data_IF_955950201046
#
_entry.id   IF_955950201046
#
_cell.length_a   1.000
_cell.length_b   1.000
_cell.length_c   1.000
_cell.angle_alpha   90.00
_cell.angle_beta   90.00
_cell.angle_gamma   90.00
#
_symmetry.space_group_name_H-M   'P 1'
#
loop_
_entity.id
_entity.type
_entity.pdbx_description
1 polymer ?
#
# COMPACT_ATOMS: atom_id res chain seq x y z
N UNK A 1 -11.21 -13.96 -7.65
CA UNK A 1 -11.52 -12.79 -6.28
C UNK A 1 -10.60 -12.94 -5.17
N UNK A 2 -9.45 -12.44 -4.21
CA UNK A 2 -9.13 -12.49 -3.59
C UNK A 2 -8.96 -11.64 -2.14
N UNK A 3 -8.80 -11.48 -1.38
CA UNK A 3 -9.64 -10.64 -0.09
C UNK A 3 -8.52 -10.65 1.04
N UNK A 4 -8.02 -9.64 1.24
CA UNK A 4 -7.00 -9.84 2.56
C UNK A 4 -7.17 -8.63 3.50
N UNK A 5 -7.10 -8.98 4.59
CA UNK A 5 -6.95 -7.95 5.57
C UNK A 5 -6.16 -8.10 6.71
N UNK A 6 -5.32 -7.31 7.23
CA UNK A 6 -4.27 -7.33 8.04
C UNK A 6 -4.36 -5.55 8.99
N UNK A 7 -3.89 -5.91 10.24
CA UNK A 7 -4.24 -4.80 10.56
C UNK A 7 -2.46 -4.58 12.11
N UNK A 8 -1.85 -3.73 12.81
CA UNK A 8 -1.30 -3.87 13.47
C UNK A 8 -1.27 -2.26 14.19
N UNK A 9 -1.30 -2.94 15.58
CA UNK A 9 -0.92 -1.67 16.64
C UNK A 9 0.57 -1.16 16.93
N UNK A 10 0.06 -0.07 16.66
CA UNK A 10 1.83 0.95 16.43
C UNK A 10 1.90 2.00 17.82
N UNK A 11 3.23 2.41 18.39
CA UNK A 11 3.72 3.20 19.11
C UNK A 11 3.56 4.79 18.40
N UNK A 12 3.13 4.55 17.37
CA UNK A 12 2.88 5.97 16.43
C UNK A 12 1.37 6.74 15.94
N UNK A 13 1.44 7.86 15.94
CA UNK A 13 0.06 8.90 15.53
C UNK A 13 -0.78 8.46 14.31
N UNK A 14 -1.47 8.59 14.46
CA UNK A 14 -2.36 8.23 12.85
C UNK A 14 -1.87 9.37 11.66
N UNK A 15 -1.30 10.08 12.10
CA UNK A 15 -0.88 11.22 11.08
C UNK A 15 0.84 10.37 11.24
N UNK A 16 1.22 10.20 11.72
CA UNK A 16 2.84 9.55 11.28
C UNK A 16 2.97 8.38 10.62
N UNK A 17 1.79 7.44 10.50
CA UNK A 17 1.29 5.82 9.70
C UNK A 17 0.70 6.81 8.63
N UNK A 18 -0.87 7.78 8.63
CA UNK A 18 -0.57 7.86 7.27
C UNK A 18 0.32 9.06 6.49
N UNK A 19 1.01 9.50 6.70
CA UNK A 19 2.36 10.38 5.87
C UNK A 19 2.64 9.20 5.28
N UNK A 20 3.24 8.34 5.83
CA UNK A 20 4.47 6.96 5.22
C UNK A 20 3.80 6.17 4.11
N UNK A 21 2.44 5.90 4.38
CA UNK A 21 1.07 5.22 3.07
C UNK A 21 0.60 6.43 2.14
N UNK A 22 0.94 7.65 2.21
CA UNK A 22 0.25 8.76 1.14
C UNK A 22 1.62 9.00 0.74
N UNK A 23 2.92 8.72 1.14
CA UNK A 23 3.84 9.11 0.35
C UNK A 23 4.25 7.89 -0.75
N UNK A 24 3.79 7.82 -1.56
CA UNK A 24 3.59 6.59 -2.35
C UNK A 24 5.18 6.69 -3.26
N UNK A 25 5.89 7.76 -3.41
CA UNK A 25 6.73 8.09 -3.93
C UNK A 25 8.17 7.46 -3.55
N UNK A 26 7.86 7.49 -1.92
CA UNK A 26 8.96 6.99 -1.34
C UNK A 26 9.30 4.85 -0.84
N UNK A 27 8.39 4.99 -1.68
CA UNK A 27 7.86 3.03 -1.28
C UNK A 27 9.53 2.46 -2.27
N UNK A 28 9.93 2.69 -2.92
CA UNK A 28 10.83 1.89 -3.42
C UNK A 28 12.20 1.91 -2.75
N UNK A 29 12.21 3.21 -1.90
CA UNK A 29 13.32 2.75 -0.51
C UNK A 29 13.22 2.17 0.48
N UNK A 30 12.35 1.85 0.86
CA UNK A 30 11.92 0.39 1.98
C UNK A 30 10.79 -0.87 1.40
N UNK A 31 10.46 -0.91 0.18
CA UNK A 31 9.74 -2.18 0.09
C UNK A 31 10.76 -2.65 -1.07
N UNK A 32 10.91 -4.26 -0.45
CA UNK A 32 11.97 -4.73 -1.47
C UNK A 32 11.33 -5.03 -2.81
N UNK A 33 10.38 -5.49 -2.74
CA UNK A 33 9.54 -5.86 -4.20
C UNK A 33 9.12 -4.53 -5.62
N UNK A 34 8.96 -3.50 -4.64
CA UNK A 34 8.62 -2.11 -5.30
C UNK A 34 9.84 -1.58 -5.88
N UNK A 35 10.08 -1.66 -7.36
CA UNK A 35 11.15 -1.37 -8.13
C UNK A 35 11.10 0.38 -8.57
N UNK A 36 10.09 0.83 -8.89
CA UNK A 36 9.60 2.01 -8.80
C UNK A 36 8.31 2.43 -8.33
N UNK A 37 8.31 3.81 -7.65
CA UNK A 37 7.09 4.28 -8.11
C UNK A 37 6.93 5.58 -8.11
N UNK A 38 5.89 5.91 -8.86
CA UNK A 38 5.60 7.74 -9.70
C UNK A 38 4.27 8.22 -8.93
N UNK A 39 4.13 8.99 -9.04
CA UNK A 39 2.71 9.96 -8.64
C UNK A 39 2.97 10.97 -10.16
N UNK A 40 1.74 10.51 -10.64
CA UNK A 40 1.17 11.66 -11.85
C UNK A 40 0.82 12.88 -11.68
N UNK A 41 -0.28 12.85 -10.63
CA UNK A 41 -1.44 13.83 -10.43
C UNK A 41 -1.93 13.94 -8.90
N UNK A 42 -1.56 14.91 -8.25
CA UNK A 42 -2.18 14.95 -6.69
C UNK A 42 -2.82 16.25 -6.34
N UNK A 43 -3.96 16.20 -5.76
CA UNK A 43 -4.33 17.31 -4.75
C UNK A 43 -4.66 16.88 -3.43
N UNK A 44 -5.27 17.84 -2.62
CA UNK A 44 -5.47 17.66 -1.49
C UNK A 44 -6.37 16.56 -1.27
N UNK A 45 -7.21 16.01 -1.72
CA UNK A 45 -7.92 14.74 -1.58
C UNK A 45 -7.78 13.37 -2.39
N UNK A 46 -6.67 13.45 -3.83
CA UNK A 46 -6.72 12.95 -4.56
C UNK A 46 -5.26 12.60 -4.79
N UNK A 47 -4.43 11.37 -4.93
CA UNK A 47 -3.58 10.85 -5.59
C UNK A 47 -3.30 10.03 -6.75
N UNK A 48 -3.02 10.40 -8.28
CA UNK A 48 -2.77 9.26 -9.22
C UNK A 48 -1.14 8.58 -8.96
N UNK A 49 -1.21 7.44 -9.05
CA UNK A 49 -0.15 6.85 -8.49
C UNK A 49 0.40 5.63 -9.10
N UNK A 50 1.38 5.26 -9.75
CA UNK A 50 2.11 3.83 -10.42
C UNK A 50 2.87 3.20 -9.50
N UNK A 51 2.84 1.95 -9.54
CA UNK A 51 3.94 1.41 -8.33
C UNK A 51 4.16 0.22 -9.36
N UNK A 52 5.42 0.14 -10.01
CA UNK A 52 6.28 -0.84 -10.51
C UNK A 52 6.62 -2.11 -9.54
N UNK A 53 6.08 -3.23 -9.73
CA UNK A 53 6.32 -4.90 -9.10
C UNK A 53 7.89 -4.99 -10.12
N UNK A 54 8.49 -5.46 -8.83
CA UNK A 54 9.98 -6.16 -9.48
C UNK A 54 10.19 -8.13 -8.42
N UNK A 55 9.73 -9.44 -9.09
CA UNK A 55 10.71 -9.88 -8.31
C UNK A 55 11.57 -11.09 -9.47
N UNK A 56 12.75 -11.35 -9.24
CA UNK A 56 13.02 -12.17 -10.30
C UNK A 56 12.93 -11.53 -11.66
N UNK A 57 12.56 -12.46 -12.78
CA UNK A 57 12.28 -12.01 -14.32
C UNK A 57 10.85 -11.17 -14.28
N UNK A 58 9.55 -11.34 -13.12
CA UNK A 58 8.94 -10.44 -13.49
C UNK A 58 9.03 -9.11 -12.99
N UNK A 59 8.29 -8.49 -13.85
CA UNK A 59 8.01 -6.95 -13.88
C UNK A 59 6.84 -6.32 -14.80
N UNK A 60 6.12 -5.96 -13.70
CA UNK A 60 4.80 -5.18 -13.81
C UNK A 60 4.48 -4.00 -12.78
N UNK A 61 3.86 -3.30 -13.92
CA UNK A 61 3.46 -2.03 -12.98
C UNK A 61 1.59 -1.95 -13.16
N UNK A 62 1.37 -1.48 -11.94
CA UNK A 62 -0.16 -1.06 -11.92
C UNK A 62 -0.09 0.44 -11.25
N UNK A 63 -1.71 0.92 -11.39
CA UNK A 63 -1.68 2.55 -11.31
C UNK A 63 -3.12 2.39 -10.84
N UNK A 64 -3.27 3.50 -9.71
CA UNK A 64 -4.53 3.20 -8.46
C UNK A 64 -4.88 4.95 -8.70
N UNK A 65 -5.78 5.27 -8.65
CA UNK A 65 -6.84 6.50 -8.17
C UNK A 65 -6.54 6.51 -6.20
N UNK A 66 -5.98 6.89 -5.96
CA UNK A 66 -5.91 7.33 -4.60
C UNK A 66 -6.86 8.29 -3.53
N UNK A 67 -8.64 7.92 -3.02
CA UNK A 67 -8.88 9.36 -2.17
C UNK A 67 -8.24 9.25 -1.19
N UNK A 68 -7.92 10.59 -0.79
CA UNK A 68 -7.96 10.57 1.04
C UNK A 68 -8.45 11.54 1.77
N UNK A 69 -8.32 10.69 3.19
CA UNK A 69 -9.19 11.38 4.27
C UNK A 69 -8.02 11.95 5.09
N UNK A 70 -7.51 12.60 5.03
CA UNK A 70 -6.32 13.05 5.98
C UNK A 70 -6.57 12.73 7.27
N UNK A 71 -5.10 12.08 7.40
CA UNK A 71 -4.86 11.33 8.84
C UNK A 71 -5.73 10.29 9.29
N UNK A 72 -6.46 9.50 8.10
CA UNK A 72 -7.95 8.78 8.63
C UNK A 72 -7.79 7.51 8.09
N UNK A 73 -7.94 7.74 6.28
CA UNK A 73 -8.41 7.10 5.41
C UNK A 73 -7.15 6.92 4.05
N UNK A 74 -6.97 6.46 3.40
CA UNK A 74 -6.68 6.10 1.92
C UNK A 74 -7.60 5.06 1.40
N UNK A 75 -8.38 5.39 0.31
CA UNK A 75 -8.96 4.37 -0.69
C UNK A 75 -7.90 4.37 -1.74
N UNK A 76 -8.12 3.56 -2.15
CA UNK A 76 -7.34 2.77 -3.53
C UNK A 76 -8.52 1.91 -4.47
N UNK A 77 -8.12 2.51 -5.68
CA UNK A 77 -8.83 2.11 -6.73
C UNK A 77 -8.13 1.96 -7.95
N UNK A 78 -7.72 0.77 -8.59
CA UNK A 78 -7.31 0.05 -10.18
C UNK A 78 -7.78 1.29 -11.23
N UNK A 79 -6.85 1.88 -11.87
CA UNK A 79 -6.90 2.73 -13.13
C UNK A 79 -6.87 1.52 -14.02
N UNK A 80 -5.15 1.28 -13.91
CA UNK A 80 -5.11 0.39 -15.15
C UNK A 80 -3.48 -0.43 -14.59
N UNK A 81 -3.54 -2.14 -15.23
CA UNK A 81 -2.57 -2.54 -14.47
C UNK A 81 -3.15 -4.18 -14.80
N UNK A 82 -2.29 -5.58 -14.15
CA UNK A 82 -2.32 -6.55 -14.47
C UNK A 82 -3.65 -7.34 -13.82
N UNK A 83 -4.30 -6.87 -13.09
CA UNK A 83 -5.64 -6.55 -12.31
C UNK A 83 -6.78 -6.18 -13.58
N UNK A 84 -7.88 -7.28 -13.10
CA UNK A 84 -9.24 -6.79 -13.59
C UNK A 84 -9.79 -5.89 -12.56
N UNK A 85 -9.94 -6.11 -11.45
CA UNK A 85 -9.96 -5.30 -10.10
C UNK A 85 -9.03 -5.10 -9.52
N UNK A 86 -8.81 -4.16 -8.52
CA UNK A 86 -7.53 -3.84 -7.31
C UNK A 86 -8.75 -2.50 -6.50
N UNK A 87 -9.27 -3.03 -5.44
CA UNK A 87 -9.39 -2.21 -4.71
C UNK A 87 -9.00 -2.03 -2.80
N UNK A 88 -9.01 -1.34 -2.45
CA UNK A 88 -8.45 -1.23 -1.08
C UNK A 88 -8.47 -0.26 -0.05
N UNK A 89 -8.65 -0.15 1.66
CA UNK A 89 -8.79 0.87 2.06
C UNK A 89 -7.16 0.73 3.01
N UNK A 90 -6.62 1.71 3.27
CA UNK A 90 -5.97 1.95 4.54
C UNK A 90 -6.72 2.73 5.51
N UNK A 91 -6.31 2.53 6.61
CA UNK A 91 -7.45 3.23 7.99
C UNK A 91 -6.57 2.67 9.26
N UNK A 92 -6.78 4.28 9.53
CA UNK A 92 -5.54 4.85 10.34
C UNK A 92 -6.67 5.19 11.58
N UNK A 93 -6.85 4.22 12.41
CA UNK A 93 -7.70 4.77 14.13
C UNK A 93 -6.75 5.40 15.31
N UNK A 94 -6.61 6.25 15.46
CA UNK A 94 -6.24 6.97 17.22
C UNK A 94 -6.69 5.66 17.90
N UNK A 95 -5.71 5.17 19.06
CA UNK A 95 -5.44 4.47 20.70
C UNK A 95 -5.37 5.41 21.61
N UNK A 96 -4.61 6.94 21.21
CA UNK A 96 -4.21 7.81 21.92
C UNK A 96 -3.73 8.70 21.56
N UNK A 97 -2.66 9.48 22.05
CA UNK A 97 -1.88 10.40 21.70
C UNK A 97 -1.09 10.34 20.91
N UNK A 98 -0.29 9.23 20.98
CA UNK A 98 0.85 8.39 20.14
C UNK A 98 0.63 6.96 19.68
N UNK A 99 -0.16 6.31 19.93
CA UNK A 99 -0.32 4.92 19.65
C UNK A 99 -1.89 5.17 18.45
N UNK A 100 -1.56 3.77 17.35
CA UNK A 100 -2.77 4.11 16.25
C UNK A 100 -2.52 2.44 16.18
N UNK A 101 -3.95 2.20 15.43
CA UNK A 101 -4.10 0.86 14.71
C UNK A 101 -4.13 1.40 13.41
N UNK A 102 -3.44 1.01 12.59
CA UNK A 102 -3.20 1.05 10.99
C UNK A 102 -3.69 -0.45 10.53
N UNK A 103 -4.74 -0.45 9.34
CA UNK A 103 -5.73 -1.08 8.83
C UNK A 103 -5.20 -1.76 7.31
N UNK A 104 -4.92 -2.43 6.92
CA UNK A 104 -5.08 -2.55 5.01
C UNK A 104 -5.85 -3.95 4.95
N UNK A 105 -6.90 -2.88 4.18
CA UNK A 105 -8.08 -4.12 3.63
C UNK A 105 -7.91 -4.32 1.86
N UNK A 106 -7.87 -5.00 1.35
CA UNK A 106 -7.10 -5.09 0.09
C UNK A 106 -8.21 -6.12 -0.53
N UNK A 107 -8.96 -6.12 -1.72
CA UNK A 107 -9.60 -6.81 -3.04
C UNK A 107 -9.02 -6.17 -4.11
N UNK A 108 -8.56 -8.02 -4.48
CA UNK A 108 -8.06 -8.21 -5.85
C UNK A 108 -8.69 -9.60 -7.16
N UNK A 109 -8.35 -9.01 -7.91
CA UNK A 109 -8.47 -9.87 -8.95
C UNK A 109 -7.69 -9.45 -10.66
N UNK A 110 -7.01 -10.92 -10.69
CA UNK A 110 -5.90 -10.97 -11.91
C UNK A 110 -7.04 -10.69 -13.27
N UNK A 111 -6.03 -10.08 -14.67
CA UNK A 111 -7.50 -10.36 -15.93
C UNK A 111 -7.78 -11.67 -16.73
N UNK A 112 -6.53 -12.53 -16.17
CA UNK A 112 -6.51 -13.68 -16.66
C UNK A 112 -5.58 -15.09 -15.39
N UNK A 113 -5.68 -15.96 -15.92
CA UNK A 113 -4.94 -16.98 -14.92
C UNK A 113 -3.39 -17.55 -15.38
N UNK A 114 -2.94 -16.73 -16.21
CA UNK A 114 -1.70 -16.82 -16.47
C UNK A 114 -0.86 -15.99 -15.58
N UNK A 115 -1.47 -14.44 -15.74
CA UNK A 115 -1.21 -13.36 -14.54
C UNK A 115 -0.91 -14.13 -13.34
N UNK A 116 -2.45 -14.55 -13.15
CA UNK A 116 -2.64 -15.29 -11.78
C UNK A 116 -1.74 -16.28 -11.21
N UNK A 117 -0.81 -17.41 -12.34
CA UNK A 117 0.08 -18.28 -11.85
C UNK A 117 1.04 -17.80 -11.78
N UNK A 118 1.75 -16.30 -12.67
CA UNK A 118 2.81 -16.01 -12.52
C UNK A 118 3.14 -14.94 -11.44
N UNK A 119 2.47 -14.06 -11.21
CA UNK A 119 2.46 -12.81 -10.58
C UNK A 119 1.14 -13.24 -8.47
N UNK A 120 0.73 -14.24 -8.81
CA UNK A 120 -0.13 -14.43 -7.90
C UNK A 120 0.51 -14.57 -6.47
N UNK A 121 1.71 -15.88 -6.26
CA UNK A 121 2.50 -16.06 -5.21
C UNK A 121 3.14 -15.03 -5.01
N UNK A 122 3.53 -13.78 -5.45
CA UNK A 122 4.31 -12.55 -5.55
C UNK A 122 3.37 -11.71 -4.78
N UNK A 123 2.42 -11.60 -5.84
CA UNK A 123 0.91 -10.60 -5.27
C UNK A 123 0.81 -10.84 -3.98
N UNK A 124 0.59 -12.31 -3.23
CA UNK A 124 0.38 -12.72 -2.30
C UNK A 124 1.18 -12.37 -1.25
N UNK A 125 2.70 -12.45 -1.36
CA UNK A 125 3.53 -12.40 -0.47
C UNK A 125 3.40 -10.61 -0.23
N UNK A 126 3.24 -9.78 -0.93
CA UNK A 126 3.57 -8.42 -1.09
C UNK A 126 2.30 -7.86 -0.13
N UNK A 127 0.85 -8.30 -0.02
CA UNK A 127 -0.09 -8.06 0.68
C UNK A 127 0.18 -8.54 1.94
N UNK A 128 0.61 -9.66 2.34
CA UNK A 128 0.81 -10.36 3.53
C UNK A 128 2.00 -9.40 4.16
N UNK A 129 2.79 -8.61 3.83
CA UNK A 129 4.08 -7.94 4.28
C UNK A 129 3.93 -6.56 4.58
N UNK A 130 2.74 -5.79 3.58
CA UNK A 130 2.74 -4.48 3.34
C UNK A 130 2.90 -3.96 4.62
N UNK A 131 1.97 -3.74 5.09
CA UNK A 131 1.69 -3.55 7.09
C UNK A 131 2.63 -3.56 7.68
N UNK A 132 3.94 -4.54 7.68
CA UNK A 132 4.78 -4.72 8.53
C UNK A 132 6.14 -4.07 7.83
N UNK A 133 6.03 -3.91 6.83
CA UNK A 133 6.93 -3.00 6.26
C UNK A 133 6.82 -1.40 6.34
N UNK A 134 5.76 -0.81 6.78
CA UNK A 134 5.02 0.49 7.30
C UNK A 134 5.39 0.34 8.71
N UNK A 135 4.98 -0.51 9.33
CA UNK A 135 5.37 -0.48 10.72
C UNK A 135 7.11 -0.47 10.58
N UNK A 136 7.92 -0.75 10.05
CA UNK A 136 9.59 -1.16 10.34
C UNK A 136 9.84 0.58 9.19
N UNK A 137 8.99 0.80 8.55
CA UNK A 137 9.39 2.32 7.88
C UNK A 137 9.27 3.56 8.97
N UNK A 138 8.45 3.39 9.32
CA UNK A 138 8.01 3.73 10.67
C UNK A 138 8.90 4.18 12.27
N UNK A 139 9.50 3.09 12.16
CA UNK A 139 10.84 2.90 12.84
C UNK A 139 12.04 3.85 12.57
N UNK A 140 12.44 4.04 11.49
CA UNK A 140 13.32 4.20 11.18
C UNK A 140 13.41 5.87 10.49
N UNK A 141 12.09 6.05 10.78
CA UNK A 141 11.71 7.75 10.76
C UNK A 141 11.62 8.34 11.68
N UNK A 142 10.57 7.76 12.46
CA UNK A 142 10.18 8.55 13.71
C UNK A 142 11.26 7.74 15.06
N UNK A 143 12.04 6.45 14.93
CA UNK A 143 12.77 6.53 15.87
C UNK A 143 12.19 5.28 16.57
N UNK A 144 12.71 4.39 17.69
CA UNK A 144 12.24 3.37 18.22
C UNK A 144 11.54 3.60 19.00
N UNK A 145 10.30 3.64 19.69
CA UNK A 145 9.55 4.10 20.89
C UNK A 145 9.18 2.42 21.49
#
# INVERSE_FOLDING_TARGET
MAVVSKSALVPYTAAEMYALVDDVTHYPDFLPWCRSAKEWDRTEDEVYASIELAKGAIRKAFTTHNRLQKDKMIEMRLVEGPFHCLEGFWRFQPLGEDACKVSLDLEYEFSNSLLKMTLGPVFGQITNTLVDAFCQRAREIHGKR
#
